data_IF_312414701596
#
_entry.id   IF_312414701596
#
_cell.length_a   1.000
_cell.length_b   1.000
_cell.length_c   1.000
_cell.angle_alpha   90.00
_cell.angle_beta   90.00
_cell.angle_gamma   90.00
#
_symmetry.space_group_name_H-M   'P 1'
#
loop_
_entity.id
_entity.type
_entity.pdbx_description
1 polymer ?
#
# COMPACT_ATOMS: atom_id res chain seq x y z
N UNK A 1 6.63 -30.07 28.02
CA UNK A 1 6.17 -28.68 28.50
C UNK A 1 6.30 -28.41 26.66
N UNK A 2 5.51 -27.97 26.36
CA UNK A 2 5.51 -27.13 24.72
C UNK A 2 5.54 -25.76 24.68
N UNK A 3 5.96 -24.97 25.69
CA UNK A 3 6.08 -23.67 25.56
C UNK A 3 6.88 -23.06 23.87
N UNK A 4 8.30 -23.70 23.19
CA UNK A 4 8.62 -23.27 21.99
C UNK A 4 7.32 -23.10 21.13
N UNK A 5 6.68 -24.28 20.67
CA UNK A 5 5.22 -24.12 19.98
C UNK A 5 4.07 -23.58 20.00
N UNK A 6 3.40 -22.76 21.22
CA UNK A 6 2.65 -22.20 21.90
C UNK A 6 3.54 -20.79 21.22
N UNK A 7 4.46 -20.11 21.76
CA UNK A 7 5.69 -19.17 21.32
C UNK A 7 5.48 -19.07 20.10
N UNK A 8 5.62 -19.81 19.30
CA UNK A 8 5.53 -20.47 17.67
C UNK A 8 4.12 -19.82 16.78
N UNK A 9 3.30 -20.61 17.41
CA UNK A 9 1.82 -20.18 17.11
C UNK A 9 1.64 -18.41 17.33
N UNK A 10 2.16 -18.49 18.34
CA UNK A 10 1.30 -17.07 18.95
C UNK A 10 1.93 -15.78 17.70
N UNK A 11 3.16 -16.01 17.62
CA UNK A 11 3.74 -15.84 16.22
C UNK A 11 3.55 -15.95 15.29
N UNK A 12 3.23 -16.75 14.51
CA UNK A 12 2.07 -17.36 13.27
C UNK A 12 1.03 -16.45 13.13
N UNK A 13 -0.10 -16.42 14.37
CA UNK A 13 -0.55 -15.22 14.48
C UNK A 13 -0.90 -13.98 14.30
N UNK A 14 0.13 -13.43 14.65
CA UNK A 14 0.74 -12.02 14.41
C UNK A 14 1.21 -11.56 13.27
N UNK A 15 1.78 -12.86 12.20
CA UNK A 15 2.46 -12.71 11.13
C UNK A 15 1.90 -12.12 9.74
N UNK A 16 1.90 -11.11 9.12
CA UNK A 16 1.21 -10.23 8.13
C UNK A 16 2.16 -10.48 7.17
N UNK A 17 1.93 -10.54 5.45
CA UNK A 17 2.04 -10.84 4.51
C UNK A 17 1.96 -10.51 3.62
N UNK A 18 2.41 -9.24 2.78
CA UNK A 18 2.08 -7.65 2.22
C UNK A 18 2.88 -8.49 0.53
N UNK A 19 1.93 -8.84 -0.47
CA UNK A 19 2.10 -8.83 -1.75
C UNK A 19 1.66 -7.92 -2.52
N UNK A 20 2.24 -7.50 -3.80
CA UNK A 20 1.37 -6.21 -4.77
C UNK A 20 1.63 -7.29 -6.01
N UNK A 21 0.62 -7.68 -7.17
CA UNK A 21 0.39 -8.18 -8.27
C UNK A 21 1.33 -6.80 -9.19
N UNK A 22 2.66 -7.44 -9.48
CA UNK A 22 3.18 -6.50 -10.60
C UNK A 22 2.26 -6.48 -11.94
N UNK A 23 1.10 -6.94 -12.40
CA UNK A 23 0.57 -6.78 -13.73
C UNK A 23 -0.57 -5.66 -13.34
N UNK A 24 -0.87 -5.19 -11.69
CA UNK A 24 -1.94 -4.29 -11.56
C UNK A 24 -1.68 -2.52 -11.81
N UNK A 25 -2.69 -2.31 -12.68
CA UNK A 25 -2.66 -0.96 -12.89
C UNK A 25 -2.23 0.24 -12.00
N UNK A 26 -1.07 0.30 -11.77
CA UNK A 26 -0.67 1.45 -10.65
C UNK A 26 -1.09 3.13 -10.88
N UNK A 27 -0.60 2.77 -12.29
CA UNK A 27 -0.76 4.68 -12.86
C UNK A 27 -2.10 4.54 -13.69
N UNK A 28 -3.26 5.71 -13.62
CA UNK A 28 -4.30 5.83 -14.27
C UNK A 28 -4.02 5.82 -15.55
N UNK A 29 -4.82 5.47 -16.70
CA UNK A 29 -5.27 5.28 -17.80
C UNK A 29 -5.40 6.86 -18.32
N UNK A 30 -4.46 6.99 -19.46
CA UNK A 30 -5.35 8.68 -19.77
C UNK A 30 -6.98 8.13 -20.22
N UNK A 31 -7.53 9.77 -20.21
CA UNK A 31 -9.02 9.50 -20.48
C UNK A 31 -9.34 10.41 -21.46
N UNK A 32 -7.94 11.00 -22.05
CA UNK A 32 -8.53 12.12 -23.04
C UNK A 32 -9.39 12.99 -22.96
N UNK A 33 -10.05 13.13 -21.99
CA UNK A 33 -10.79 14.52 -21.90
C UNK A 33 -9.81 15.91 -21.31
N UNK A 34 -10.59 17.26 -21.86
CA UNK A 34 -9.97 18.10 -20.89
C UNK A 34 -10.32 18.53 -20.01
N UNK A 35 -9.09 18.61 -18.90
CA UNK A 35 -9.13 19.04 -17.67
C UNK A 35 -7.85 18.37 -16.89
N UNK A 36 -7.52 18.37 -15.82
CA UNK A 36 -6.11 17.63 -15.20
C UNK A 36 -6.56 16.45 -15.06
N UNK A 37 -5.76 15.57 -15.58
CA UNK A 37 -5.97 14.04 -15.46
C UNK A 37 -5.74 13.33 -14.63
N UNK A 38 -6.17 11.89 -13.94
CA UNK A 38 -5.42 11.42 -12.99
C UNK A 38 -4.49 10.36 -13.29
N UNK A 39 -3.26 10.84 -12.17
CA UNK A 39 -2.12 10.05 -12.73
C UNK A 39 -2.13 8.79 -11.94
N UNK A 40 -3.27 8.50 -10.78
CA UNK A 40 -3.02 7.07 -10.26
C UNK A 40 -4.22 6.32 -10.14
N UNK A 41 -4.23 5.66 -10.51
CA UNK A 41 -5.42 4.28 -10.64
C UNK A 41 -6.04 4.31 -8.85
N UNK A 42 -7.28 4.30 -9.24
CA UNK A 42 -8.16 3.78 -8.18
C UNK A 42 -7.77 2.92 -7.17
N UNK A 43 -7.19 2.00 -7.66
CA UNK A 43 -6.29 0.38 -6.93
C UNK A 43 -5.75 1.11 -6.04
N UNK A 44 -5.04 1.76 -6.57
CA UNK A 44 -3.60 2.44 -5.98
C UNK A 44 -3.60 3.40 -4.78
N UNK A 45 -4.63 4.23 -5.03
CA UNK A 45 -5.19 5.08 -3.84
C UNK A 45 -5.90 4.23 -2.48
N UNK A 46 -6.78 3.26 -2.92
CA UNK A 46 -7.36 2.41 -2.15
C UNK A 46 -5.74 1.75 -1.43
N UNK A 47 -5.70 1.14 -1.84
CA UNK A 47 -4.45 -0.15 -1.59
C UNK A 47 -3.68 1.25 -0.75
N UNK A 48 -3.27 2.51 -0.73
CA UNK A 48 -2.82 3.53 0.45
C UNK A 48 -3.76 3.72 1.30
N UNK A 49 -5.13 3.97 1.13
CA UNK A 49 -5.60 4.26 2.15
C UNK A 49 -6.21 3.09 2.92
N UNK A 50 -6.28 1.92 2.14
CA UNK A 50 -6.00 0.64 3.36
C UNK A 50 -4.68 0.48 4.22
N UNK A 51 -3.82 0.65 3.92
CA UNK A 51 -2.74 0.62 4.61
C UNK A 51 -2.47 1.29 5.64
N UNK A 52 -3.21 2.73 5.78
CA UNK A 52 -3.83 3.95 6.51
C UNK A 52 -4.78 2.55 7.39
N UNK A 53 -5.80 2.47 7.33
CA UNK A 53 -6.72 1.94 8.18
C UNK A 53 -6.35 1.14 8.96
N UNK A 54 -5.73 0.00 8.40
CA UNK A 54 -4.98 -1.68 8.53
C UNK A 54 -4.28 -1.19 9.82
N UNK A 55 -3.62 -0.28 9.66
CA UNK A 55 -2.55 -0.30 10.67
C UNK A 55 -2.26 1.39 11.16
N UNK A 56 -3.72 2.13 11.54
CA UNK A 56 -3.91 3.47 12.11
C UNK A 56 -2.84 4.28 11.92
N UNK A 57 -2.63 4.21 10.86
CA UNK A 57 -1.28 5.48 10.69
C UNK A 57 -1.84 6.76 9.71
N UNK A 58 -1.45 7.79 10.45
CA UNK A 58 -1.48 9.28 9.57
C UNK A 58 -1.26 8.89 7.69
N UNK A 59 -1.76 10.02 7.31
CA UNK A 59 -1.84 10.15 5.88
C UNK A 59 -0.47 9.86 5.14
N UNK A 60 0.74 11.30 5.90
CA UNK A 60 1.85 11.27 5.54
C UNK A 60 2.71 10.19 6.26
N UNK A 61 2.48 9.18 6.99
CA UNK A 61 3.36 8.15 7.35
C UNK A 61 3.11 7.14 6.52
N UNK A 62 1.71 7.75 5.89
CA UNK A 62 0.97 6.04 5.05
C UNK A 62 2.08 6.32 4.11
N UNK A 63 2.31 7.16 3.34
CA UNK A 63 3.03 7.67 1.83
C UNK A 63 4.63 6.83 2.06
N UNK A 64 5.27 7.00 3.52
CA UNK A 64 6.39 6.19 3.39
C UNK A 64 6.46 5.05 3.66
N UNK A 65 5.13 4.98 4.18
CA UNK A 65 5.56 3.13 4.36
C UNK A 65 5.18 2.35 3.32
N UNK A 66 3.91 2.70 2.55
CA UNK A 66 3.61 2.43 1.00
C UNK A 66 5.02 2.77 0.03
N UNK A 67 5.65 3.70 0.26
CA UNK A 67 7.01 3.73 -0.54
C UNK A 67 8.44 2.78 -0.29
N UNK A 68 8.17 2.53 1.39
CA UNK A 68 9.05 1.78 1.75
C UNK A 68 8.80 -0.19 1.16
N UNK A 69 7.27 -0.18 1.14
CA UNK A 69 7.19 -1.50 0.87
C UNK A 69 7.43 -1.93 -0.48
N UNK A 70 7.30 -0.77 -1.51
CA UNK A 70 7.35 -1.14 -3.34
C UNK A 70 8.80 -1.04 -3.34
N UNK A 71 9.77 -0.06 -2.94
CA UNK A 71 11.42 -0.80 -2.71
C UNK A 71 11.63 -1.96 -2.09
N UNK A 72 10.92 -2.63 -1.38
CA UNK A 72 11.44 -3.93 -0.31
C UNK A 72 10.70 -5.14 -1.77
N UNK A 73 9.62 -4.82 -2.31
CA UNK A 73 9.27 -5.75 -3.46
C UNK A 73 9.63 -5.22 -4.74
N UNK A 74 10.18 -4.58 -5.30
CA UNK A 74 11.15 -4.34 -6.41
C UNK A 74 10.17 -3.64 -7.08
N UNK A 75 9.27 -2.86 -7.12
CA UNK A 75 8.47 -2.37 -7.89
C UNK A 75 8.60 -0.60 -7.83
N UNK A 76 9.11 -0.48 -9.05
CA UNK A 76 9.41 0.75 -9.27
C UNK A 76 8.28 1.69 -9.67
N UNK A 77 6.90 1.82 -8.56
CA UNK A 77 5.91 2.57 -8.73
C UNK A 77 6.29 3.73 -7.78
N UNK A 78 5.30 4.78 -8.49
CA UNK A 78 5.15 6.30 -7.83
C UNK A 78 4.20 5.91 -6.65
N UNK A 79 4.43 6.81 -5.23
CA UNK A 79 3.82 6.94 -4.37
C UNK A 79 2.31 8.19 -4.51
N UNK A 80 1.44 8.07 -4.67
CA UNK A 80 0.25 9.12 -4.23
C UNK A 80 1.01 10.11 -3.26
N UNK A 81 1.21 11.81 -3.72
CA UNK A 81 1.36 12.28 -2.42
C UNK A 81 0.13 12.51 -1.68
N UNK A 82 0.23 13.04 -0.35
CA UNK A 82 -0.74 13.53 0.50
C UNK A 82 -1.79 14.25 0.11
N UNK A 83 -1.32 15.30 -1.06
CA UNK A 83 -2.93 16.03 -1.27
C UNK A 83 -3.84 15.59 -2.31
N UNK A 84 -2.83 14.46 -2.98
CA UNK A 84 -3.64 13.24 -3.66
C UNK A 84 -4.72 12.60 -3.00
N UNK A 85 -4.11 11.69 -1.89
CA UNK A 85 -4.93 11.30 -0.87
C UNK A 85 -5.59 11.71 0.63
N UNK A 86 -5.91 13.27 0.31
CA UNK A 86 -6.50 13.64 1.03
C UNK A 86 -8.09 14.48 0.50
N UNK A 87 -8.11 13.91 -0.52
CA UNK A 87 -9.21 14.38 -0.92
C UNK A 87 -10.60 13.73 -0.97
#
# INVERSE_FOLDING_TARGET
RNWPSYNEALKRRGSLTIWFDPEMSWEAAPTGRRGRQQSYSDASIQTCLSMKVLFGMALRQTTGFVESLLQLVGLDWTVPDFSTLSR
#
